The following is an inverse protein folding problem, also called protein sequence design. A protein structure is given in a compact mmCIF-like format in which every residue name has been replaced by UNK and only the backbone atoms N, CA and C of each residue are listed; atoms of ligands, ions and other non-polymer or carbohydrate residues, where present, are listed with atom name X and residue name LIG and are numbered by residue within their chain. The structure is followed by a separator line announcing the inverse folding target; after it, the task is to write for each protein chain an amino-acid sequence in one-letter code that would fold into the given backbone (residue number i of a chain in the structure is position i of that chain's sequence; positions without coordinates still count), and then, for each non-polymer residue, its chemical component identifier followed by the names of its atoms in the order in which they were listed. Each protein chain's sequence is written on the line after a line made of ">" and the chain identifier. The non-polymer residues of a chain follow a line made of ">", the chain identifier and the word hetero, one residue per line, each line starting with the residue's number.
data_IF_639792444333
#
_entry.id   IF_639792444333
#
_cell.length_a   1.000
_cell.length_b   1.000
_cell.length_c   1.000
_cell.angle_alpha   90.00
_cell.angle_beta   90.00
_cell.angle_gamma   90.00
#
_symmetry.space_group_name_H-M   'P 1'
#
loop_
_entity.id
_entity.type
_entity.pdbx_description
1 polymer ?
#
# COMPACT_ATOMS: atom_id res chain seq x y z
N UNK A 1 -1.66 -10.22 -1.25
CA UNK A 1 -2.31 -9.24 -0.39
C UNK A 1 -2.92 -8.94 -1.84
N UNK A 2 -3.70 -7.72 -1.37
CA UNK A 2 -4.38 -6.79 -1.98
C UNK A 2 -4.56 -5.37 -2.04
N UNK A 3 -3.90 -4.19 -3.00
CA UNK A 3 -4.21 -2.92 -2.68
C UNK A 3 -5.59 -2.42 -3.57
N UNK A 4 -6.29 -1.85 -2.67
CA UNK A 4 -7.36 -0.95 -3.32
C UNK A 4 -7.63 0.46 -3.96
N UNK A 5 -8.09 0.79 -4.70
CA UNK A 5 -7.88 2.39 -5.17
C UNK A 5 -9.39 2.45 -4.80
N UNK A 6 -9.26 3.99 -3.99
CA UNK A 6 -10.26 4.32 -3.16
C UNK A 6 -10.69 5.74 -3.75
N UNK A 7 -11.68 6.58 -4.42
CA UNK A 7 -12.42 7.83 -4.38
C UNK A 7 -11.97 8.28 -2.68
N UNK A 8 -12.29 9.47 -2.68
CA UNK A 8 -12.73 9.80 -1.50
C UNK A 8 -12.87 11.57 -1.38
N UNK A 9 -13.75 11.73 -0.38
CA UNK A 9 -13.87 13.69 -0.37
C UNK A 9 -13.93 13.84 0.92
N UNK A 10 -13.34 15.28 0.94
CA UNK A 10 -13.29 15.75 2.60
C UNK A 10 -14.12 16.95 2.97
N UNK A 11 -15.03 16.58 3.95
CA UNK A 11 -16.25 16.93 4.64
C UNK A 11 -15.73 18.34 5.90
N UNK A 12 -16.48 18.40 6.21
CA UNK A 12 -16.36 19.79 7.02
C UNK A 12 -15.35 19.73 8.52
N UNK A 13 -15.24 18.82 8.47
CA UNK A 13 -13.97 19.07 9.78
C UNK A 13 -12.88 18.37 9.30
N UNK A 14 -12.44 18.32 8.63
CA UNK A 14 -11.10 17.39 7.33
C UNK A 14 -11.64 15.70 7.59
N UNK A 15 -12.92 14.73 7.95
CA UNK A 15 -13.54 13.80 7.85
C UNK A 15 -13.20 13.50 6.14
N UNK A 16 -12.52 12.44 5.96
CA UNK A 16 -12.10 11.97 4.55
C UNK A 16 -13.90 10.82 4.70
N UNK A 17 -13.96 10.46 3.58
CA UNK A 17 -15.55 9.90 2.91
C UNK A 17 -15.36 8.97 1.87
N UNK A 18 -14.60 7.86 1.75
CA UNK A 18 -14.00 7.04 0.87
C UNK A 18 -15.32 6.00 0.26
N UNK A 19 -14.90 5.88 -1.04
CA UNK A 19 -16.19 5.17 -2.06
C UNK A 19 -15.30 4.35 -3.04
N UNK A 20 -16.49 3.46 -3.36
CA UNK A 20 -16.21 2.89 -5.02
C UNK A 20 -14.61 1.88 -4.78
N UNK A 21 -14.32 0.91 -4.21
CA UNK A 21 -13.05 0.47 -4.97
C UNK A 21 -12.71 -0.16 -5.86
N UNK A 22 -11.53 0.00 -6.92
CA UNK A 22 -11.09 -0.53 -7.15
C UNK A 22 -9.95 -1.36 -7.13
N UNK A 23 -9.90 -2.35 -7.65
CA UNK A 23 -8.39 -3.42 -7.64
C UNK A 23 -7.27 -2.54 -8.23
N UNK A 24 -6.40 -2.85 -7.47
CA UNK A 24 -5.21 -1.94 -7.73
C UNK A 24 -4.00 -3.31 -7.38
N UNK A 25 -3.28 -4.13 -8.85
CA UNK A 25 -1.94 -5.24 -8.86
C UNK A 25 -0.75 -4.68 -9.12
N UNK A 26 -0.23 -4.87 -7.98
CA UNK A 26 1.23 -3.98 -7.99
C UNK A 26 2.18 -5.16 -8.66
N UNK A 27 1.84 -6.52 -8.41
CA UNK A 27 2.51 -7.09 -9.34
C UNK A 27 2.11 -7.47 -10.71
N UNK A 28 2.58 -8.68 -11.36
CA UNK A 28 2.83 -8.57 -12.98
C UNK A 28 3.61 -7.93 -14.22
N UNK A 29 3.67 -8.48 -14.90
CA UNK A 29 4.59 -7.58 -16.22
C UNK A 29 4.63 -6.22 -16.52
N UNK A 30 2.74 -6.35 -16.64
CA UNK A 30 2.56 -4.70 -16.93
C UNK A 30 1.67 -3.77 -15.59
N UNK A 31 1.96 -4.59 -14.19
CA UNK A 31 1.68 -3.30 -13.60
C UNK A 31 2.32 -1.98 -13.19
N UNK A 32 1.71 -1.03 -12.95
CA UNK A 32 2.73 0.30 -12.66
C UNK A 32 3.94 0.26 -11.87
N UNK A 33 4.41 -0.83 -11.02
CA UNK A 33 5.48 -0.54 -10.71
C UNK A 33 5.86 -1.31 -11.05
N UNK A 34 5.79 -2.40 -11.70
CA UNK A 34 6.22 -2.98 -13.26
C UNK A 34 7.40 -2.13 -14.21
N UNK A 35 6.49 -1.31 -14.51
CA UNK A 35 6.50 -0.22 -15.46
C UNK A 35 7.62 0.37 -15.31
N UNK A 36 7.41 1.24 -14.60
CA UNK A 36 8.42 2.18 -13.24
C UNK A 36 9.30 2.05 -13.29
N UNK A 37 9.58 0.99 -12.83
CA UNK A 37 11.46 0.23 -12.18
C UNK A 37 11.67 -0.28 -13.41
N UNK A 38 11.17 -0.66 -14.47
CA UNK A 38 12.15 -1.11 -15.87
C UNK A 38 12.48 0.44 -16.54
N UNK A 39 11.89 1.46 -16.57
CA UNK A 39 11.66 2.52 -16.88
C UNK A 39 12.79 3.77 -16.45
N UNK A 40 13.13 3.23 -14.98
CA UNK A 40 14.10 4.51 -14.14
C UNK A 40 15.18 3.62 -14.03
N UNK A 41 15.44 3.03 -13.81
CA UNK A 41 16.60 1.92 -14.10
C UNK A 41 17.53 2.24 -13.41
N UNK A 42 17.16 2.36 -12.26
CA UNK A 42 17.89 3.16 -10.62
C UNK A 42 17.78 1.46 -9.96
N UNK A 43 18.60 1.36 -8.96
CA UNK A 43 19.01 0.44 -8.13
C UNK A 43 18.20 0.75 -6.85
N UNK A 44 18.37 2.18 -6.43
CA UNK A 44 17.03 2.37 -5.11
C UNK A 44 15.82 3.51 -5.70
N UNK A 45 15.01 3.70 -5.99
CA UNK A 45 14.13 4.07 -5.83
C UNK A 45 12.83 4.83 -4.71
N UNK A 46 11.51 5.65 -4.70
CA UNK A 46 10.60 6.12 -3.97
C UNK A 46 9.83 6.47 -4.47
N UNK A 47 8.56 6.01 -4.23
CA UNK A 47 7.27 6.32 -5.02
C UNK A 47 6.10 6.80 -3.94
N UNK A 48 5.45 7.17 -4.02
CA UNK A 48 4.59 8.28 -3.37
C UNK A 48 3.28 7.73 -3.85
N UNK A 49 1.84 7.50 -3.07
CA UNK A 49 1.21 7.26 -3.02
C UNK A 49 0.43 7.89 -4.46
N UNK A 50 0.44 9.39 -4.87
CA UNK A 50 0.30 10.45 -5.84
C UNK A 50 0.76 9.82 -7.10
N UNK A 51 1.90 9.37 -6.96
CA UNK A 51 2.61 8.68 -8.15
C UNK A 51 2.12 7.93 -8.53
N UNK A 52 2.54 6.98 -7.43
CA UNK A 52 1.43 5.55 -8.45
C UNK A 52 0.14 5.61 -8.58
N UNK A 53 -0.28 6.55 -8.23
CA UNK A 53 -1.74 6.56 -8.29
C UNK A 53 -1.92 7.41 -9.71
N UNK A 54 -0.94 8.14 -10.52
CA UNK A 54 -0.81 8.30 -11.46
C UNK A 54 -0.28 7.61 -12.74
N UNK A 55 0.64 6.88 -11.91
CA UNK A 55 1.09 5.74 -12.98
C UNK A 55 -0.19 4.45 -13.38
N UNK A 56 -0.98 4.04 -12.09
CA UNK A 56 -2.11 2.89 -12.08
C UNK A 56 -3.06 3.37 -13.20
N UNK A 57 -3.72 5.05 -13.02
CA UNK A 57 -4.57 5.39 -13.61
C UNK A 57 -4.62 6.70 -13.87
N UNK A 58 -4.02 7.05 -15.54
CA UNK A 58 -3.92 8.08 -15.74
C UNK A 58 -5.36 8.84 -16.08
N UNK A 59 -5.39 10.36 -15.66
CA UNK A 59 -6.46 10.92 -15.78
C UNK A 59 -7.51 11.00 -14.70
N UNK A 60 -7.93 10.35 -13.68
CA UNK A 60 -8.01 10.16 -12.19
C UNK A 60 -7.64 11.69 -11.69
N UNK A 61 -8.56 12.26 -10.68
CA UNK A 61 -8.24 13.29 -9.70
C UNK A 61 -7.19 12.54 -8.92
N UNK A 62 -6.05 12.57 -8.39
CA UNK A 62 -4.97 12.04 -7.57
C UNK A 62 -5.16 12.72 -6.37
N UNK A 63 -5.62 14.12 -6.37
CA UNK A 63 -6.44 14.55 -5.18
C UNK A 63 -7.12 14.18 -4.31
N UNK A 64 -8.40 13.32 -4.96
CA UNK A 64 -9.48 12.88 -4.40
C UNK A 64 -9.48 11.67 -4.40
N UNK A 65 -8.30 10.94 -4.54
CA UNK A 65 -7.54 9.36 -4.79
C UNK A 65 -6.92 8.88 -3.39
N UNK A 66 -6.69 7.41 -2.69
CA UNK A 66 -6.39 6.96 -2.37
C UNK A 66 -5.92 5.14 -2.10
N UNK A 67 -5.03 4.91 -1.82
CA UNK A 67 -4.54 3.47 -2.03
C UNK A 67 -4.59 2.74 -0.77
N UNK A 68 -5.46 1.67 -0.55
CA UNK A 68 -5.86 1.45 0.94
C UNK A 68 -5.28 0.03 0.96
N UNK A 69 -5.28 -0.38 1.65
CA UNK A 69 -4.59 -2.29 2.00
C UNK A 69 -5.13 -2.48 3.02
N UNK A 70 -5.81 -3.86 3.17
CA UNK A 70 -7.15 -4.39 3.88
C UNK A 70 -6.51 -5.65 4.34
N UNK A 71 -5.98 -5.85 5.94
CA UNK A 71 -5.42 -6.93 6.46
C UNK A 71 -6.80 -7.35 6.91
N UNK A 72 -6.42 -8.72 7.42
CA UNK A 72 -7.25 -9.42 8.22
C UNK A 72 -6.62 -8.96 9.81
N UNK A 73 -7.51 -9.11 10.98
CA UNK A 73 -6.80 -9.06 12.82
C UNK A 73 -6.88 -10.32 12.77
N UNK A 74 -6.16 -10.19 14.40
CA UNK A 74 -6.63 -11.29 15.52
C UNK A 74 -7.92 -11.62 15.53
N UNK A 75 -8.67 -10.79 15.55
CA UNK A 75 -9.94 -10.89 15.78
C UNK A 75 -11.02 -11.54 14.51
N UNK A 76 -11.48 -12.90 14.82
CA UNK A 76 -12.46 -13.30 13.72
C UNK A 76 -13.56 -12.54 13.28
N UNK A 77 -13.63 -12.21 12.01
CA UNK A 77 -14.53 -11.07 11.34
C UNK A 77 -14.27 -9.19 12.20
N UNK A 78 -12.93 -9.41 12.12
CA UNK A 78 -12.36 -7.81 12.27
C UNK A 78 -11.00 -7.90 11.36
N UNK A 79 -11.00 -6.33 10.64
CA UNK A 79 -10.22 -5.70 9.98
C UNK A 79 -9.31 -4.98 10.73
N UNK A 80 -8.07 -4.54 9.66
CA UNK A 80 -7.54 -3.39 10.00
C UNK A 80 -6.87 -2.52 8.30
N UNK A 81 -7.88 -1.39 8.18
CA UNK A 81 -7.32 -0.60 7.07
C UNK A 81 -6.38 0.28 7.08
N UNK A 82 -5.05 0.40 6.28
CA UNK A 82 -4.44 0.92 6.31
C UNK A 82 -4.12 1.63 4.59
N UNK A 83 -3.85 3.30 5.20
CA UNK A 83 -3.65 3.81 3.55
C UNK A 83 -1.94 3.91 3.18
N UNK A 84 -1.56 3.23 1.59
CA UNK A 84 -0.30 3.75 1.26
C UNK A 84 0.15 5.38 1.71
N UNK A 85 1.34 5.25 2.15
CA UNK A 85 1.72 6.48 2.19
C UNK A 85 2.68 6.68 0.78
N UNK A 86 3.70 6.05 0.86
CA UNK A 86 4.68 5.98 -0.27
C UNK A 86 5.07 4.08 -0.23
N UNK A 87 5.85 4.13 -1.01
CA UNK A 87 6.81 2.30 -1.66
C UNK A 87 8.58 3.15 -1.58
N UNK A 88 9.01 2.44 -0.73
CA UNK A 88 10.36 3.13 -0.96
C UNK A 88 11.03 1.33 -1.24
N UNK A 89 12.04 1.34 -2.62
CA UNK A 89 12.49 -0.16 -3.28
C UNK A 89 13.71 -0.13 -3.62
N UNK A 90 14.44 -1.07 -3.55
CA UNK A 90 15.51 -1.43 -4.15
C UNK A 90 15.55 -2.66 -4.98
N UNK A 91 16.10 -2.17 -6.49
CA UNK A 91 15.69 -3.29 -7.13
C UNK A 91 17.29 -3.80 -7.71
N UNK A 92 17.40 -5.13 -7.35
CA UNK A 92 18.67 -5.92 -8.61
C UNK A 92 18.24 -6.90 -9.63
N UNK A 93 18.77 -7.25 -10.23
CA UNK A 93 18.88 -7.80 -11.36
C UNK A 93 17.62 -8.68 -11.59
N UNK A 94 17.16 -9.30 -10.44
CA UNK A 94 16.40 -10.60 -10.78
C UNK A 94 15.27 -10.26 -9.34
N UNK A 95 15.51 -9.27 -8.17
CA UNK A 95 14.68 -9.42 -6.98
C UNK A 95 14.43 -7.81 -6.31
N UNK A 96 13.38 -7.52 -6.22
CA UNK A 96 13.08 -6.18 -5.82
C UNK A 96 12.10 -6.27 -4.17
N UNK A 97 13.42 -5.61 -3.59
CA UNK A 97 12.68 -5.17 -1.73
C UNK A 97 11.81 -4.03 -2.26
N UNK A 98 11.11 -3.97 -1.22
CA UNK A 98 10.18 -3.06 -0.93
C UNK A 98 9.93 -2.85 0.02
N UNK A 99 9.95 -1.74 1.34
CA UNK A 99 9.21 -1.35 2.32
C UNK A 99 8.33 0.09 1.80
N UNK A 100 6.85 -0.66 2.15
CA UNK A 100 5.43 -0.14 2.32
C UNK A 100 5.29 1.08 3.41
N UNK A 101 5.33 2.16 3.42
CA UNK A 101 4.48 2.91 4.27
C UNK A 101 2.87 3.20 4.39
N UNK A 102 3.11 3.31 5.73
CA UNK A 102 1.60 3.18 5.65
C UNK A 102 1.00 3.70 7.25
N UNK A 103 -0.17 4.72 6.88
CA UNK A 103 -1.02 5.08 8.16
C UNK A 103 -2.42 4.57 8.15
N UNK A 104 -2.34 4.16 9.58
CA UNK A 104 -3.52 3.07 9.95
C UNK A 104 -5.13 4.44 9.92
N UNK A 105 -5.67 3.55 9.17
CA UNK A 105 -7.05 4.15 8.79
C UNK A 105 -8.17 4.06 9.90
N UNK A 106 -7.99 2.97 10.18
CA UNK A 106 -9.19 1.56 11.04
C UNK A 106 -8.20 0.66 11.53
N UNK A 107 -8.15 0.52 13.38
CA UNK A 107 -7.71 -0.42 13.79
C UNK A 107 -8.96 -1.72 14.55
N UNK A 108 -8.47 -3.11 13.66
CA UNK A 108 -9.31 -3.94 14.52
C UNK A 108 -10.84 -3.64 14.34
N UNK A 109 -11.36 -3.21 13.40
CA UNK A 109 -12.37 -3.16 13.28
C UNK A 109 -13.68 -4.16 12.55
N UNK A 110 -15.26 -4.02 13.27
CA UNK A 110 -15.58 -5.70 12.91
C UNK A 110 -16.30 -5.54 11.52
N UNK A 111 -16.61 -6.90 11.06
CA UNK A 111 -16.82 -7.17 9.44
C UNK A 111 -18.67 -6.51 9.23
N UNK A 112 -19.41 -6.45 10.56
CA UNK A 112 -20.78 -6.80 10.63
C UNK A 112 -21.06 -5.49 9.03
N UNK A 113 -20.42 -4.40 9.55
CA UNK A 113 -20.54 -2.60 8.76
C UNK A 113 -20.28 -3.18 7.32
N UNK A 114 -19.38 -4.52 7.07
CA UNK A 114 -17.97 -4.13 6.14
C UNK A 114 -18.77 -4.49 4.58
N UNK A 115 -19.57 -4.45 4.48
CA UNK A 115 -20.54 -4.33 2.95
C UNK A 115 -20.68 -2.88 2.54
N UNK A 116 -20.94 -2.42 3.02
CA UNK A 116 -21.49 -1.09 3.43
C UNK A 116 -20.14 -0.20 3.02
N UNK A 117 -19.20 0.00 4.32
CA UNK A 117 -17.97 0.00 4.65
C UNK A 117 -17.05 -0.22 3.40
N UNK A 118 -17.23 -1.22 2.66
CA UNK A 118 -16.02 -1.53 1.62
C UNK A 118 -16.63 -0.76 0.33
N UNK A 119 -18.04 -0.37 0.39
CA UNK A 119 -18.55 0.70 -1.02
C UNK A 119 -18.25 2.55 -0.11
N UNK A 120 -18.70 2.27 1.10
CA UNK A 120 -18.36 3.97 1.55
C UNK A 120 -18.23 3.81 2.96
N UNK A 121 -17.22 4.41 3.77
CA UNK A 121 -16.78 4.97 4.66
C UNK A 121 -16.16 6.25 5.51
N UNK A 122 -16.21 6.52 6.23
CA UNK A 122 -15.42 7.89 6.77
C UNK A 122 -14.54 7.98 8.20
N UNK A 123 -13.33 8.52 8.03
CA UNK A 123 -11.99 8.37 9.01
C UNK A 123 -12.12 9.96 9.56
N UNK A 124 -12.06 9.94 10.53
CA UNK A 124 -11.83 11.12 11.59
C UNK A 124 -10.01 11.22 10.88
N UNK A 125 -9.82 12.08 9.95
CA UNK A 125 -8.18 12.45 9.79
C UNK A 125 -6.96 13.40 11.20
N UNK A 126 -7.92 13.69 12.03
CA UNK A 126 -7.43 14.65 12.46
C UNK A 126 -6.67 13.90 13.80
N UNK A 127 -7.04 12.23 13.99
CA UNK A 127 -6.81 11.48 14.57
C UNK A 127 -5.09 10.34 14.28
N UNK A 128 -4.41 11.20 14.80
CA UNK A 128 -2.49 11.05 14.35
C UNK A 128 -2.62 9.58 15.03
N UNK A 129 -2.56 8.47 14.09
CA UNK A 129 -2.54 7.01 14.00
C UNK A 129 -0.49 6.72 13.69
N UNK A 130 -0.19 6.02 14.76
CA UNK A 130 1.08 5.96 14.05
C UNK A 130 1.22 5.37 12.93
N UNK A 131 2.26 5.85 12.34
CA UNK A 131 3.17 5.58 10.51
C UNK A 131 3.10 3.53 10.79
N UNK A 132 3.30 2.67 10.05
CA UNK A 132 3.68 1.33 10.05
C UNK A 132 4.57 0.99 8.71
N UNK A 133 5.74 0.38 8.76
CA UNK A 133 6.26 0.05 7.56
C UNK A 133 6.45 -1.53 7.43
N UNK A 134 5.99 -2.07 6.24
CA UNK A 134 6.28 -3.53 6.38
C UNK A 134 6.84 -3.84 5.11
N UNK A 135 7.99 -4.59 5.19
CA UNK A 135 8.35 -5.36 4.08
C UNK A 135 8.34 -6.14 3.11
N UNK A 136 8.53 -6.10 1.96
CA UNK A 136 7.51 -6.61 0.67
C UNK A 136 8.48 -6.62 -0.48
N UNK A 137 8.46 -8.02 -0.95
CA UNK A 137 9.42 -8.48 -1.68
C UNK A 137 9.09 -9.12 -3.10
N UNK A 138 9.39 -9.16 -4.27
CA UNK A 138 8.74 -9.08 -5.89
C UNK A 138 10.20 -9.79 -6.30
N UNK A 139 10.19 -10.76 -6.88
CA UNK A 139 10.77 -11.82 -7.71
C UNK A 139 10.28 -11.10 -9.33
N UNK A 140 11.09 -11.20 -10.23
CA UNK A 140 11.05 -10.65 -11.69
C UNK A 140 12.17 -9.80 -11.98
N UNK A 141 12.93 -8.59 -11.61
CA UNK A 141 13.99 -8.25 -11.27
C UNK A 141 13.68 -6.53 -12.50
N UNK A 142 14.67 -5.75 -12.43
CA UNK A 142 14.61 -4.76 -13.55
C UNK A 142 14.72 -5.00 -15.10
N UNK A 143 14.95 -6.36 -15.67
CA UNK A 143 15.42 -6.82 -16.66
C UNK A 143 14.15 -7.82 -17.81
N UNK A 144 12.99 -7.10 -17.27
CA UNK A 144 11.46 -7.77 -17.83
C UNK A 144 10.84 -9.12 -17.18
N UNK A 145 11.12 -10.18 -16.40
CA UNK A 145 10.43 -11.25 -15.76
C UNK A 145 9.16 -10.65 -15.34
N UNK A 146 8.36 -11.71 -15.25
CA UNK A 146 7.01 -11.58 -14.51
C UNK A 146 7.38 -11.05 -12.91
N UNK A 147 7.04 -10.22 -12.26
CA UNK A 147 6.29 -9.44 -11.30
C UNK A 147 5.67 -10.07 -10.53
N UNK A 148 6.35 -10.88 -9.17
CA UNK A 148 5.43 -12.06 -8.53
C UNK A 148 6.12 -11.86 -6.83
N UNK A 149 4.70 -11.69 -5.98
CA UNK A 149 5.03 -11.59 -4.78
C UNK A 149 6.34 -12.91 -3.87
N UNK A 150 7.25 -12.72 -3.55
CA UNK A 150 7.74 -13.15 -2.55
C UNK A 150 7.61 -13.95 -1.21
N UNK A 151 7.26 -14.77 -0.47
CA UNK A 151 7.07 -15.25 0.66
C UNK A 151 8.31 -14.12 1.45
N UNK A 152 8.72 -13.84 2.12
CA UNK A 152 9.65 -13.11 2.80
C UNK A 152 10.18 -14.11 4.12
N UNK A 153 11.53 -14.41 3.55
CA UNK A 153 12.10 -14.97 4.49
C UNK A 153 12.63 -14.12 5.31
N UNK A 154 11.65 -14.10 7.05
CA UNK A 154 12.41 -13.34 8.00
C UNK A 154 13.78 -14.18 8.43
N UNK A 155 14.59 -13.07 7.87
CA UNK A 155 16.25 -13.17 8.42
C UNK A 155 16.06 -12.41 9.95
N UNK A 156 15.63 -13.03 10.95
CA UNK A 156 15.42 -12.25 12.16
C UNK A 156 16.74 -12.83 12.73
N UNK A 157 17.69 -11.89 12.02
CA UNK A 157 19.01 -11.75 13.02
C UNK A 157 19.50 -10.40 13.11
N UNK A 158 18.28 -9.81 13.36
CA UNK A 158 18.74 -8.05 14.02
C UNK A 158 18.41 -8.45 15.75
N UNK A 159 19.70 -8.96 15.75
CA UNK A 159 19.78 -8.87 17.37
C UNK A 159 19.76 -6.96 18.13
N UNK A 160 18.78 -7.56 18.84
CA UNK A 160 18.65 -5.56 19.38
C UNK A 160 19.41 -5.83 20.39
N UNK A 161 20.76 -4.96 19.92
CA UNK A 161 21.52 -4.43 20.95
C UNK A 161 21.28 -3.44 22.25
N UNK A 162 20.35 -4.02 23.15
CA UNK A 162 20.40 -3.09 24.19
C UNK A 162 21.52 -2.21 24.52
N UNK A 163 21.30 -1.32 24.65
CA UNK A 163 22.41 0.36 25.52
C UNK A 163 22.76 -0.62 26.65
N UNK A 164 23.91 -0.83 26.75
CA UNK A 164 24.57 -0.33 28.49
C UNK A 164 24.34 0.88 28.99
#
# INVERSE_FOLDING_TARGET
>A
MGFKMYRFEVGENLSETYYNPESLILSGFASPLAGYVKAVKQDVWNLSEIELTALAKPGVDIHSTAILFEAGSDQPGHITLYRLVSLHGRSTDDTTEIIAHFKILLNNAKVGDLATFRTKFTTDSSVGKPDIYENLKLSGGTRSGTWRWMEIEQILNAGVIAPK
#
